data_IF_837887735428
#
_entry.id   IF_837887735428
#
_cell.length_a   1.000
_cell.length_b   1.000
_cell.length_c   1.000
_cell.angle_alpha   90.00
_cell.angle_beta   90.00
_cell.angle_gamma   90.00
#
_symmetry.space_group_name_H-M   'P 1'
#
loop_
_entity.id
_entity.type
_entity.pdbx_description
1 polymer ?
#
# COMPACT_ATOMS: atom_id res chain seq x y z
N UNK A 1 -14.26 -7.33 3.54
CA UNK A 1 -13.34 -6.97 2.77
C UNK A 1 -13.69 -6.07 1.80
N UNK A 2 -13.05 -4.62 1.61
CA UNK A 2 -13.39 -4.30 0.79
C UNK A 2 -12.68 -3.41 -0.33
N UNK A 3 -12.83 -3.61 -1.66
CA UNK A 3 -11.07 -3.28 -3.00
C UNK A 3 -11.64 -2.39 -4.06
N UNK A 4 -11.79 -1.13 -4.03
CA UNK A 4 -11.97 0.08 -5.04
C UNK A 4 -10.63 0.50 -5.78
N UNK A 5 -11.30 0.57 -6.75
CA UNK A 5 -10.56 1.12 -8.11
C UNK A 5 -10.85 2.22 -8.52
N UNK A 6 -10.04 3.19 -8.40
CA UNK A 6 -9.95 4.41 -9.50
C UNK A 6 -8.70 5.51 -10.11
N UNK A 7 -9.23 5.80 -11.38
CA UNK A 7 -7.96 6.54 -12.12
C UNK A 7 -7.93 7.88 -11.67
N UNK A 8 -6.33 8.07 -11.37
CA UNK A 8 -6.41 10.04 -11.24
C UNK A 8 -6.07 10.57 -12.25
N UNK A 9 -6.11 11.90 -12.42
CA UNK A 9 -5.66 12.30 -13.49
C UNK A 9 -4.85 12.94 -12.61
N UNK A 10 -3.33 13.26 -13.53
CA UNK A 10 -1.95 13.56 -12.60
C UNK A 10 -1.53 14.52 -13.78
N UNK A 11 -0.74 15.56 -13.64
CA UNK A 11 0.18 16.36 -14.96
C UNK A 11 0.78 15.23 -15.02
N UNK A 12 1.62 14.23 -15.04
CA UNK A 12 2.45 13.12 -15.25
C UNK A 12 1.51 12.20 -16.50
N UNK A 13 -0.18 12.25 -16.35
CA UNK A 13 -0.84 11.58 -17.30
C UNK A 13 -1.97 10.58 -16.15
N UNK A 14 -2.42 9.46 -16.26
CA UNK A 14 -3.70 8.91 -15.68
C UNK A 14 -2.87 7.73 -14.17
N UNK A 15 -3.11 7.64 -13.38
CA UNK A 15 -2.94 6.88 -12.27
C UNK A 15 -3.85 5.93 -11.21
N UNK A 16 -3.22 4.90 -11.96
CA UNK A 16 -4.24 3.86 -11.37
C UNK A 16 -4.28 3.84 -9.84
N UNK A 17 -5.27 3.66 -8.83
CA UNK A 17 -5.15 3.50 -7.42
C UNK A 17 -5.95 2.29 -7.48
N UNK A 18 -5.99 1.92 -6.12
CA UNK A 18 -6.24 0.49 -5.82
C UNK A 18 -6.46 0.50 -4.18
N UNK A 19 -7.43 0.65 -3.36
CA UNK A 19 -7.88 0.97 -2.31
C UNK A 19 -8.25 -0.22 -1.74
N UNK A 20 -7.63 -0.71 -0.76
CA UNK A 20 -7.90 -1.88 -0.01
C UNK A 20 -8.35 -1.74 1.98
N UNK A 21 -8.97 -2.30 2.04
CA UNK A 21 -9.62 -2.91 3.21
C UNK A 21 -10.14 -4.10 3.57
N UNK A 22 -9.33 -4.92 4.16
CA UNK A 22 -9.13 -6.08 4.55
C UNK A 22 -9.95 -6.70 6.06
N UNK A 23 -10.74 -7.11 6.30
CA UNK A 23 -11.49 -7.25 7.21
C UNK A 23 -10.31 -7.83 8.60
N UNK A 24 -10.48 -7.62 9.84
CA UNK A 24 -9.90 -7.94 10.77
C UNK A 24 -9.88 -9.39 11.57
N UNK A 25 -10.43 -9.95 10.90
CA UNK A 25 -10.85 -11.38 11.44
C UNK A 25 -9.42 -12.31 11.63
N UNK A 26 -9.79 -12.37 12.89
CA UNK A 26 -8.06 -13.42 13.55
C UNK A 26 -8.01 -14.17 12.86
N UNK A 27 -8.91 -15.07 12.46
CA UNK A 27 -8.72 -16.71 11.65
C UNK A 27 -8.99 -17.13 10.10
N UNK A 28 -8.81 -15.48 9.44
CA UNK A 28 -9.28 -15.94 8.57
C UNK A 28 -7.58 -16.25 7.42
N UNK A 29 -8.20 -16.95 6.69
CA UNK A 29 -6.88 -16.97 5.47
C UNK A 29 -6.89 -15.94 4.56
N UNK A 30 -5.69 -14.61 4.55
CA UNK A 30 -6.10 -13.20 4.45
C UNK A 30 -5.15 -13.81 2.94
N UNK A 31 -4.38 -14.84 2.33
CA UNK A 31 -3.39 -15.30 1.37
C UNK A 31 -4.25 -15.01 0.09
N UNK A 32 -5.28 -15.90 -0.23
CA UNK A 32 -5.87 -15.81 -1.25
C UNK A 32 -6.45 -14.47 -1.51
N UNK A 33 -7.03 -13.60 -0.96
CA UNK A 33 -7.62 -12.48 -1.12
C UNK A 33 -6.15 -11.33 -1.65
N UNK A 34 -5.19 -11.42 -0.65
CA UNK A 34 -4.10 -10.64 -1.13
C UNK A 34 -3.35 -11.11 -2.57
N UNK A 35 -3.58 -12.55 -2.57
CA UNK A 35 -3.57 -12.64 -4.02
C UNK A 35 -4.25 -11.93 -5.34
N UNK A 36 -5.55 -12.03 -4.86
CA UNK A 36 -6.57 -11.68 -6.05
C UNK A 36 -6.20 -9.84 -5.82
N UNK A 37 -5.98 -9.38 -4.84
CA UNK A 37 -5.64 -8.13 -5.13
C UNK A 37 -4.05 -7.67 -5.64
N UNK A 38 -3.66 -8.10 -5.66
CA UNK A 38 -2.37 -8.24 -6.59
C UNK A 38 -2.51 -8.46 -7.85
N UNK A 39 -3.61 -9.88 -8.29
CA UNK A 39 -4.12 -9.95 -9.82
C UNK A 39 -4.71 -8.98 -10.54
N UNK A 40 -5.75 -8.35 -9.43
CA UNK A 40 -6.03 -6.94 -10.08
C UNK A 40 -5.17 -5.70 -10.04
N UNK A 41 -4.29 -5.53 -9.47
CA UNK A 41 -3.80 -4.39 -9.20
C UNK A 41 -2.36 -4.29 -10.72
N UNK A 42 -1.73 -5.81 -10.67
CA UNK A 42 -0.82 -6.07 -12.04
C UNK A 42 -1.57 -6.23 -13.59
N UNK A 43 -3.12 -6.21 -13.64
CA UNK A 43 -3.47 -6.45 -14.61
C UNK A 43 -4.22 -4.22 -14.98
N UNK A 44 -4.39 -4.08 -14.10
CA UNK A 44 -4.38 -2.42 -14.81
C UNK A 44 -3.30 -1.06 -14.68
N UNK A 45 -3.52 -0.72 -16.06
CA UNK A 45 -2.35 0.18 -16.72
C UNK A 45 -1.22 1.27 -15.04
N UNK A 46 0.11 0.66 -15.64
CA UNK A 46 0.94 2.01 -14.86
C UNK A 46 0.87 3.29 -15.54
N UNK A 47 1.64 4.00 -14.37
CA UNK A 47 1.88 3.88 -12.88
C UNK A 47 0.49 3.60 -12.28
N UNK A 48 0.59 2.52 -10.96
CA UNK A 48 0.09 1.89 -10.23
C UNK A 48 0.25 2.03 -8.67
N UNK A 49 -0.87 2.63 -7.74
CA UNK A 49 -0.80 2.56 -6.86
C UNK A 49 -1.53 1.39 -5.79
N UNK A 50 -1.04 0.64 -5.12
CA UNK A 50 -1.80 0.04 -4.24
C UNK A 50 -1.50 0.25 -2.74
N UNK A 51 -2.90 0.50 -1.97
CA UNK A 51 -3.01 0.88 -0.72
C UNK A 51 -3.96 0.76 0.15
N UNK A 52 -3.90 1.21 1.82
CA UNK A 52 -4.89 0.77 2.58
C UNK A 52 -4.67 -0.16 3.50
N UNK A 53 -5.55 -0.83 4.26
CA UNK A 53 -5.23 -1.71 5.24
C UNK A 53 -5.55 -3.21 4.97
N UNK A 54 -4.21 -3.98 5.20
CA UNK A 54 -4.26 -5.01 4.69
C UNK A 54 -4.39 -6.14 5.97
N UNK A 55 -4.59 -5.56 7.06
CA UNK A 55 -4.61 -6.12 8.33
C UNK A 55 -3.72 -7.85 8.05
N UNK A 56 -2.41 -7.32 7.82
CA UNK A 56 -1.57 -8.85 7.47
C UNK A 56 -0.31 -7.73 7.42
N UNK A 57 1.14 -8.01 8.45
CA UNK A 57 2.36 -7.39 8.43
C UNK A 57 2.87 -7.40 6.86
N UNK A 58 3.78 -6.44 6.32
CA UNK A 58 3.97 -6.44 5.15
C UNK A 58 5.01 -7.71 4.76
N UNK A 59 5.99 -8.02 5.87
CA UNK A 59 7.05 -9.12 5.76
C UNK A 59 6.35 -10.67 5.64
N UNK A 60 5.12 -10.50 5.95
CA UNK A 60 4.46 -12.06 5.47
C UNK A 60 4.29 -12.59 3.91
N UNK A 61 4.92 -13.43 3.76
CA UNK A 61 5.10 -14.59 2.72
C UNK A 61 3.42 -14.10 1.43
N UNK A 62 2.24 -14.15 2.38
CA UNK A 62 1.74 -13.80 1.06
C UNK A 62 1.40 -12.31 0.54
N UNK A 63 2.76 -11.46 0.61
CA UNK A 63 3.17 -10.63 -0.57
C UNK A 63 4.31 -11.15 -1.40
N UNK A 64 4.86 -12.44 -1.31
CA UNK A 64 5.67 -12.47 -1.93
C UNK A 64 5.44 -12.15 -3.64
N UNK A 65 4.45 -12.03 -4.21
CA UNK A 65 4.50 -11.23 -5.98
C UNK A 65 3.99 -10.15 -5.98
N UNK A 66 3.56 -9.54 -4.60
CA UNK A 66 3.81 -7.96 -4.46
C UNK A 66 4.99 -7.53 -5.07
N UNK A 67 6.30 -7.98 -3.87
CA UNK A 67 7.29 -7.90 -3.93
C UNK A 67 8.10 -7.85 -4.77
N UNK A 68 7.35 -8.99 -6.05
CA UNK A 68 8.50 -9.07 -7.63
C UNK A 68 7.87 -7.82 -8.46
N UNK A 69 6.78 -7.18 -7.97
CA UNK A 69 6.24 -6.56 -9.41
C UNK A 69 6.16 -4.96 -9.10
N UNK A 70 6.20 -5.01 -7.76
CA UNK A 70 5.74 -3.88 -7.11
C UNK A 70 6.75 -3.35 -5.92
N UNK A 71 7.13 -2.05 -5.60
CA UNK A 71 7.81 -2.12 -4.48
C UNK A 71 7.21 -1.53 -3.27
N UNK A 72 7.60 -1.66 -1.92
CA UNK A 72 7.03 -1.43 -0.70
C UNK A 72 7.16 -0.08 -0.53
N UNK A 73 6.58 0.76 -0.27
CA UNK A 73 6.85 2.70 -0.06
C UNK A 73 8.02 3.02 1.16
N UNK A 74 7.24 2.52 1.96
CA UNK A 74 7.75 2.51 3.48
C UNK A 74 9.50 1.72 3.36
N UNK A 75 9.62 0.51 2.86
CA UNK A 75 10.81 -0.32 2.84
C UNK A 75 11.62 0.78 2.08
N UNK A 76 11.39 1.18 1.21
CA UNK A 76 11.96 1.84 0.10
C UNK A 76 12.55 3.44 0.17
N UNK A 77 12.01 3.84 1.33
CA UNK A 77 11.85 5.40 1.06
C UNK A 77 11.59 6.05 2.58
N UNK A 78 11.32 5.01 3.86
CA UNK A 78 11.05 4.81 5.11
C UNK A 78 11.74 5.94 6.12
N UNK A 79 11.15 6.53 7.14
CA UNK A 79 12.16 6.88 7.59
C UNK A 79 11.07 7.12 9.48
N UNK A 80 11.78 6.19 10.34
CA UNK A 80 11.35 6.05 11.79
C UNK A 80 10.32 4.22 11.77
N UNK A 81 10.00 4.19 12.83
CA UNK A 81 9.05 2.65 12.78
C UNK A 81 7.67 2.78 12.03
N UNK A 82 8.07 1.31 11.19
CA UNK A 82 6.89 1.18 10.13
C UNK A 82 5.38 0.56 10.52
N UNK A 83 5.41 0.18 12.38
CA UNK A 83 4.52 -0.09 12.57
C UNK A 83 3.04 0.69 13.07
N UNK A 84 1.68 0.70 12.06
CA UNK A 84 0.76 1.43 11.91
C UNK A 84 -0.43 1.16 13.21
N UNK A 85 -0.25 -0.41 13.82
CA UNK A 85 -1.35 -0.46 14.63
C UNK A 85 -0.49 -1.38 16.13
N UNK A 86 -1.48 -0.97 17.19
CA UNK A 86 -2.69 0.30 17.50
C UNK A 86 -1.65 1.14 17.81
N UNK A 87 -2.06 2.63 17.19
CA UNK A 87 -1.87 3.92 17.43
C UNK A 87 -0.68 4.09 18.53
N UNK A 88 -1.18 4.16 19.71
CA UNK A 88 -0.92 4.54 21.15
C UNK A 88 1.01 3.79 21.33
N UNK A 89 0.71 2.26 20.82
CA UNK A 89 2.15 1.70 21.12
C UNK A 89 1.95 0.78 19.61
N UNK A 90 2.33 1.43 18.39
CA UNK A 90 2.28 0.30 17.65
C UNK A 90 3.23 -0.67 17.44
N UNK A 91 2.91 -2.01 17.26
CA UNK A 91 3.71 -3.09 17.06
C UNK A 91 3.28 -4.18 15.73
N UNK A 92 2.39 -3.89 14.99
CA UNK A 92 1.86 -4.40 13.94
C UNK A 92 2.47 -3.29 12.76
N UNK A 93 2.16 -3.76 11.92
CA UNK A 93 2.43 -2.93 10.62
C UNK A 93 1.30 -3.59 9.64
N UNK A 94 0.15 -3.04 9.61
CA UNK A 94 -0.95 -3.39 8.73
C UNK A 94 -1.52 -2.84 7.73
N UNK A 95 -1.28 -1.33 7.39
CA UNK A 95 -1.45 -0.67 6.34
C UNK A 95 -0.43 -0.12 5.31
N UNK A 96 -0.13 -0.37 4.30
CA UNK A 96 0.64 -0.28 3.31
C UNK A 96 0.47 0.04 2.27
N UNK A 97 1.68 0.90 1.57
CA UNK A 97 1.69 1.49 0.10
C UNK A 97 2.31 1.01 -0.36
N UNK A 98 2.02 -0.03 -1.83
CA UNK A 98 3.11 -0.56 -2.42
C UNK A 98 2.71 0.53 -3.78
N UNK A 99 3.91 0.20 -4.90
CA UNK A 99 4.03 1.36 -5.76
C UNK A 99 4.38 0.73 -7.09
N UNK A 100 3.87 0.59 -7.96
CA UNK A 100 4.20 0.08 -9.39
C UNK A 100 5.83 0.74 -9.76
N UNK A 101 6.78 -0.15 -9.97
CA UNK A 101 8.51 0.03 -10.33
C UNK A 101 8.72 1.32 -10.95
N UNK A 102 7.69 2.34 -11.94
CA UNK A 102 8.28 2.91 -12.33
C UNK A 102 7.72 4.50 -11.83
N UNK A 103 7.32 4.00 -10.54
CA UNK A 103 7.09 4.95 -9.33
C UNK A 103 8.33 5.67 -8.47
N UNK A 104 8.82 6.23 -8.09
CA UNK A 104 9.99 6.52 -7.63
C UNK A 104 9.36 7.22 -6.28
N UNK A 105 9.22 6.20 -4.89
CA UNK A 105 9.39 6.12 -3.58
C UNK A 105 10.61 7.73 -2.78
N UNK A 106 9.58 8.51 -2.85
CA UNK A 106 11.17 9.90 -1.71
C UNK A 106 11.15 9.86 -0.31
N UNK A 107 9.47 9.60 0.44
CA UNK A 107 9.73 9.79 1.03
C UNK A 107 8.44 9.10 2.11
N UNK A 108 8.53 7.93 3.08
CA UNK A 108 7.49 7.51 3.45
C UNK A 108 7.85 7.82 5.27
N UNK A 109 6.29 7.90 5.95
CA UNK A 109 6.39 7.91 7.19
C UNK A 109 5.12 7.60 8.14
N UNK A 110 4.54 7.16 9.34
CA UNK A 110 3.40 6.85 10.08
C UNK A 110 2.96 7.92 10.56
N UNK A 111 2.09 8.45 10.86
CA UNK A 111 1.79 9.77 11.59
C UNK A 111 0.38 9.35 12.60
N UNK A 112 0.93 9.16 13.92
CA UNK A 112 0.02 9.14 14.71
C UNK A 112 -0.88 10.13 15.12
N UNK A 113 -2.24 9.49 14.88
CA UNK A 113 -3.60 10.39 15.10
C UNK A 113 -4.08 10.13 16.45
N UNK A 114 -5.07 10.99 16.88
CA UNK A 114 -5.75 10.75 18.08
C UNK A 114 -7.29 10.22 18.00
N UNK A 115 -7.61 10.26 16.23
CA UNK A 115 -8.81 9.85 16.04
C UNK A 115 -9.13 8.44 15.51
N UNK A 116 -8.13 7.68 15.50
CA UNK A 116 -7.77 6.53 14.52
C UNK A 116 -6.84 5.25 15.80
N UNK A 117 -7.12 4.14 15.95
CA UNK A 117 -6.43 3.52 16.24
C UNK A 117 -5.26 2.34 15.35
N UNK A 118 -5.29 3.33 14.58
CA UNK A 118 -4.33 3.03 13.77
C UNK A 118 -3.55 4.54 12.83
N UNK A 119 -2.37 4.55 13.07
CA UNK A 119 -1.20 5.57 12.62
C UNK A 119 -1.44 5.51 11.04
N UNK A 120 -1.62 6.99 10.56
CA UNK A 120 -1.42 7.14 9.43
C UNK A 120 -0.52 6.95 8.33
N UNK A 121 -0.33 6.24 7.48
CA UNK A 121 0.57 6.39 6.30
C UNK A 121 0.67 6.90 5.22
N UNK A 122 1.78 7.42 5.51
CA UNK A 122 2.22 9.36 4.36
C UNK A 122 3.22 8.39 3.69
N UNK A 123 3.07 8.45 1.89
CA UNK A 123 4.04 8.37 1.26
C UNK A 123 3.84 9.72 0.02
N UNK A 124 5.70 9.94 -0.05
CA UNK A 124 5.94 10.90 -0.93
C UNK A 124 6.61 10.59 -2.01
N UNK A 125 5.91 10.39 -2.92
CA UNK A 125 6.52 9.73 -4.67
C UNK A 125 6.37 10.66 -5.85
N UNK A 126 7.25 10.46 -6.73
CA UNK A 126 7.29 11.28 -7.99
C UNK A 126 6.62 9.89 -8.86
N UNK A 127 5.84 10.27 -9.91
CA UNK A 127 5.21 10.11 -10.93
C UNK A 127 6.06 9.88 -12.08
N UNK A 128 6.30 8.69 -13.10
CA UNK A 128 6.81 9.24 -14.29
C UNK A 128 6.09 10.16 -15.12
N UNK A 129 7.52 11.05 -15.63
CA UNK A 129 6.62 11.51 -16.92
C UNK A 129 5.85 11.24 -17.80
N UNK A 130 4.59 11.87 -18.06
CA UNK A 130 3.79 11.70 -19.42
C UNK A 130 4.86 10.89 -20.70
N UNK A 131 4.36 9.66 -21.23
CA UNK A 131 5.12 9.56 -22.67
C UNK A 131 4.74 10.72 -23.61
N UNK A 132 5.50 11.16 -24.62
CA UNK A 132 5.57 11.88 -25.55
C UNK A 132 5.11 11.44 -26.61
#
# INVERSE_FOLDING_TARGET
TRVHTCVVTTPGGPLSLVVVDVESELLSNRGPLIARVYELAASLPTPTIVLGDFNTPHTSSFFTEFRRSFQHAFESSGSGLIPTWPALLPVLDLDHVWLSRDIVPVHARALRTFRSDHAMLIADVNLPAAAE
#
